data_IF_874504692231
#
_entry.id   IF_874504692231
#
_cell.length_a   1.000
_cell.length_b   1.000
_cell.length_c   1.000
_cell.angle_alpha   90.00
_cell.angle_beta   90.00
_cell.angle_gamma   90.00
#
_symmetry.space_group_name_H-M   'P 1'
#
loop_
_entity.id
_entity.type
_entity.pdbx_description
1 polymer ?
#
# COMPACT_ATOMS: atom_id res chain seq x y z
N UNK A 1 -14.38 -10.54 -14.72
CA UNK A 1 -13.34 -10.08 -13.33
C UNK A 1 -12.27 -9.91 -13.93
N UNK A 2 -11.74 -8.61 -13.32
CA UNK A 2 -10.08 -8.04 -13.96
C UNK A 2 -9.33 -9.23 -12.76
N UNK A 3 -8.08 -9.76 -13.30
CA UNK A 3 -7.67 -11.10 -12.95
C UNK A 3 -6.68 -9.97 -12.35
N UNK A 4 -6.22 -9.75 -11.26
CA UNK A 4 -4.99 -8.48 -10.32
C UNK A 4 -3.97 -9.41 -9.42
N UNK A 5 -2.75 -8.98 -9.19
CA UNK A 5 -1.87 -10.20 -8.28
C UNK A 5 -3.11 -10.62 -6.89
N UNK A 6 -2.84 -11.65 -6.41
CA UNK A 6 -3.34 -12.36 -5.23
C UNK A 6 -2.45 -12.64 -4.49
N UNK A 7 -2.94 -12.30 -2.97
CA UNK A 7 -2.18 -12.63 -2.33
C UNK A 7 -2.21 -14.40 -2.34
N UNK A 8 -1.46 -15.88 -1.57
CA UNK A 8 -0.93 -16.63 -1.18
C UNK A 8 -0.91 -16.97 0.07
N UNK A 9 -1.60 -16.09 0.87
CA UNK A 9 -1.67 -16.28 1.97
C UNK A 9 -2.92 -15.92 3.17
N UNK A 10 -3.56 -15.76 4.26
CA UNK A 10 -4.82 -15.50 4.49
C UNK A 10 -4.52 -14.38 5.16
N UNK A 11 -3.79 -13.33 5.12
CA UNK A 11 -3.38 -12.44 6.26
C UNK A 11 -2.65 -11.16 6.06
N UNK A 12 -2.39 -11.29 4.24
CA UNK A 12 -1.80 -10.02 3.68
C UNK A 12 -2.96 -9.26 2.94
N UNK A 13 -4.55 -9.56 3.07
CA UNK A 13 -5.33 -8.90 2.38
C UNK A 13 -5.59 -7.18 2.48
N UNK A 14 -5.34 -6.69 3.78
CA UNK A 14 -4.69 -5.36 3.92
C UNK A 14 -4.33 -4.33 3.36
N UNK A 15 -2.90 -5.57 2.96
CA UNK A 15 -1.54 -5.04 2.39
C UNK A 15 -1.40 -4.76 0.89
N UNK A 16 -2.78 -5.70 0.41
CA UNK A 16 -2.38 -5.72 -1.06
C UNK A 16 -3.75 -4.73 -1.38
N UNK A 17 -4.72 -4.47 -0.42
CA UNK A 17 -5.90 -3.54 -0.72
C UNK A 17 -5.03 -2.05 -0.46
N UNK A 18 -4.01 -1.69 0.84
CA UNK A 18 -2.85 -0.68 0.63
C UNK A 18 -2.25 -0.34 -0.28
N UNK A 19 -1.40 -1.74 -1.48
CA UNK A 19 -0.56 -1.44 -2.21
C UNK A 19 -1.64 -1.48 -3.62
N UNK A 20 -2.58 -1.87 -4.02
CA UNK A 20 -3.48 -1.06 -5.11
C UNK A 20 -4.29 0.08 -5.19
N UNK A 21 -4.31 0.89 -3.41
CA UNK A 21 -4.16 2.36 -3.76
C UNK A 21 -3.14 3.22 -4.05
N UNK A 22 -1.98 2.39 -3.21
CA UNK A 22 -1.01 3.31 -3.63
C UNK A 22 -0.23 3.60 -4.93
N UNK A 23 -0.36 2.31 -5.71
CA UNK A 23 -0.39 1.38 -7.07
C UNK A 23 -1.21 2.84 -8.19
N UNK A 24 -2.55 2.82 -7.74
CA UNK A 24 -3.75 3.48 -8.57
C UNK A 24 -3.86 4.98 -8.49
N UNK A 25 -2.95 5.15 -6.69
CA UNK A 25 -2.49 6.74 -7.43
C UNK A 25 -1.17 7.02 -7.82
N UNK A 26 -0.39 6.62 -8.33
CA UNK A 26 0.82 6.74 -8.71
C UNK A 26 0.85 6.53 -10.58
N UNK A 27 -0.25 5.79 -10.40
CA UNK A 27 -0.32 5.63 -12.59
C UNK A 27 -1.61 5.89 -12.79
N UNK A 28 -2.69 5.87 -12.18
CA UNK A 28 -3.85 6.41 -12.43
C UNK A 28 -4.09 7.89 -13.29
N UNK A 29 -4.20 7.86 -14.59
CA UNK A 29 -4.37 8.91 -15.30
C UNK A 29 -5.63 9.89 -14.70
N UNK A 30 -5.26 11.57 -14.77
CA UNK A 30 -6.02 12.13 -13.96
C UNK A 30 -7.67 12.10 -14.18
N UNK A 31 -7.69 11.66 -15.42
CA UNK A 31 -9.15 10.96 -15.60
C UNK A 31 -9.37 9.26 -16.05
N UNK A 32 -9.52 8.57 -15.46
CA UNK A 32 -10.02 7.21 -15.37
C UNK A 32 -11.03 7.44 -16.49
N UNK A 33 -10.38 6.67 -17.59
CA UNK A 33 -11.67 5.89 -18.81
C UNK A 33 -11.37 4.40 -18.84
N UNK A 34 -12.66 3.53 -19.49
CA UNK A 34 -12.58 2.51 -18.82
C UNK A 34 -11.78 1.51 -19.70
N UNK A 35 -11.08 2.26 -20.94
CA UNK A 35 -9.66 1.48 -21.50
C UNK A 35 -8.60 1.63 -20.38
N UNK A 36 -8.27 2.74 -19.69
CA UNK A 36 -6.81 2.46 -19.16
C UNK A 36 -7.09 1.81 -18.18
N UNK A 37 -8.13 0.95 -17.59
CA UNK A 37 -8.29 -0.11 -16.97
C UNK A 37 -7.33 -1.32 -17.58
N UNK A 38 -6.91 -1.39 -18.62
CA UNK A 38 -6.25 -2.45 -18.91
C UNK A 38 -5.02 -1.98 -18.63
N UNK A 39 -4.12 -1.20 -18.10
CA UNK A 39 -3.27 -1.35 -17.60
C UNK A 39 -3.08 -1.70 -16.01
N UNK A 40 -4.36 -2.06 -15.14
CA UNK A 40 -3.95 -3.12 -14.17
C UNK A 40 -4.73 -4.73 -14.41
N UNK A 41 -3.50 -5.60 -14.41
CA UNK A 41 -3.88 -6.40 -14.68
C UNK A 41 -2.73 -7.61 -13.64
N UNK A 42 -2.60 -9.09 -14.28
CA UNK A 42 -2.01 -10.30 -12.95
C UNK A 42 -0.18 -9.46 -13.09
N UNK A 43 -0.01 -8.62 -14.13
CA UNK A 43 1.82 -8.16 -14.08
C UNK A 43 1.39 -6.81 -13.59
N UNK A 44 0.34 -6.72 -12.72
CA UNK A 44 0.50 -5.00 -12.58
C UNK A 44 1.83 -4.62 -11.37
N UNK A 45 2.22 -5.89 -10.35
CA UNK A 45 2.86 -5.73 -9.55
C UNK A 45 3.26 -7.50 -9.26
N UNK A 46 4.18 -7.55 -8.40
CA UNK A 46 4.68 -8.76 -7.65
C UNK A 46 4.11 -8.82 -6.70
N UNK A 47 3.32 -9.97 -5.87
CA UNK A 47 3.01 -10.17 -4.59
C UNK A 47 3.63 -9.95 -3.51
N UNK A 48 4.83 -10.26 -3.54
CA UNK A 48 5.94 -10.02 -2.55
C UNK A 48 6.04 -8.32 -2.26
N UNK A 49 5.93 -7.63 -3.36
CA UNK A 49 5.51 -6.13 -3.57
C UNK A 49 4.71 -5.89 -2.40
N UNK A 50 3.38 -5.72 -2.54
CA UNK A 50 1.98 -5.37 -1.70
C UNK A 50 2.27 -6.52 -0.04
N UNK A 51 2.87 -8.00 0.06
CA UNK A 51 3.24 -8.41 1.31
C UNK A 51 4.43 -7.38 1.91
N UNK A 52 5.08 -6.50 1.12
CA UNK A 52 6.48 -5.95 1.77
C UNK A 52 6.07 -4.86 2.10
N UNK A 53 4.75 -4.30 1.93
CA UNK A 53 4.66 -3.35 2.77
C UNK A 53 3.79 -3.25 4.49
N UNK A 54 4.20 -4.80 5.09
CA UNK A 54 4.12 -4.86 6.60
C UNK A 54 5.21 -4.20 7.02
N UNK A 55 6.62 -4.62 6.66
CA UNK A 55 7.71 -4.10 7.06
C UNK A 55 7.57 -2.40 7.26
N UNK A 56 6.74 -2.06 6.08
CA UNK A 56 6.92 -0.53 5.92
C UNK A 56 5.96 0.51 6.54
N UNK A 57 4.98 -0.40 6.78
CA UNK A 57 3.72 -0.08 7.79
C UNK A 57 4.51 0.04 9.36
N UNK A 58 5.13 -0.91 9.54
CA UNK A 58 5.53 -1.31 10.88
C UNK A 58 6.76 -0.43 10.88
N UNK A 59 7.51 0.03 10.63
CA UNK A 59 8.57 1.02 10.70
C UNK A 59 8.03 2.62 10.88
N UNK A 60 6.97 2.92 10.13
CA UNK A 60 6.46 4.17 9.97
C UNK A 60 5.45 4.56 11.58
N UNK A 61 4.71 3.24 11.88
CA UNK A 61 3.83 2.94 13.25
C UNK A 61 4.88 3.58 14.36
N UNK A 62 6.49 2.89 14.38
CA UNK A 62 6.82 2.86 15.18
C UNK A 62 7.55 4.55 15.31
N UNK A 63 7.82 4.99 14.22
CA UNK A 63 8.24 6.59 14.28
C UNK A 63 7.32 7.30 14.41
N UNK A 64 6.29 7.32 14.13
CA UNK A 64 4.68 8.20 14.52
C UNK A 64 4.44 7.56 15.75
N UNK A 65 4.88 6.69 16.98
CA UNK A 65 4.57 6.53 18.09
C UNK A 65 5.85 6.97 18.97
N UNK A 66 7.04 6.86 18.71
CA UNK A 66 8.03 7.83 18.99
C UNK A 66 7.95 9.41 19.19
N UNK A 67 7.85 9.62 18.05
CA UNK A 67 7.26 11.26 17.85
C UNK A 67 5.95 11.85 18.80
N UNK A 68 5.29 10.83 18.72
CA UNK A 68 4.12 11.37 19.84
C UNK A 68 4.40 11.50 21.18
N UNK A 69 5.33 10.16 21.01
CA UNK A 69 6.17 9.90 22.71
C UNK A 69 6.83 11.34 23.32
N UNK A 70 7.90 11.42 22.37
CA UNK A 70 8.94 12.55 21.99
C UNK A 70 8.99 14.28 22.30
N UNK A 71 7.73 14.68 22.01
CA UNK A 71 6.89 15.84 21.97
C UNK A 71 6.18 15.96 23.34
N UNK A 72 6.03 15.57 24.37
CA UNK A 72 5.77 15.48 26.02
C UNK A 72 7.55 16.39 26.63
N UNK A 73 8.27 16.09 26.04
CA UNK A 73 9.55 16.73 26.75
C UNK A 73 9.88 17.92 26.90
N UNK A 74 9.19 19.06 26.38
CA UNK A 74 9.92 20.19 25.86
C UNK A 74 8.82 20.90 26.66
N UNK A 75 8.72 20.77 27.71
CA UNK A 75 8.20 22.02 28.91
C UNK A 75 9.10 21.86 30.24
N UNK A 76 10.33 22.17 30.55
CA UNK A 76 10.68 23.01 31.92
C UNK A 76 11.49 24.10 31.42
#
# INVERSE_FOLDING_TARGET
>A
MKQVPQQRNEYDCGLFVLFFMERFLEEAPERLKKKDLDMFGKQWFRPEEASGLRRKISDLLKEEFENANGGACDLD
#
